data_IF_321917589479
#
_entry.id   IF_321917589479
#
_cell.length_a   1.000
_cell.length_b   1.000
_cell.length_c   1.000
_cell.angle_alpha   90.00
_cell.angle_beta   90.00
_cell.angle_gamma   90.00
#
_symmetry.space_group_name_H-M   'P 1'
#
loop_
_entity.id
_entity.type
_entity.pdbx_description
1 polymer ?
#
# COMPACT_ATOMS: atom_id res chain seq x y z
N UNK A 1 -15.37 -34.69 4.02
CA UNK A 1 -16.18 -33.65 2.86
C UNK A 1 -15.43 -33.52 1.54
N UNK A 2 -15.93 -33.13 0.38
CA UNK A 2 -14.48 -32.79 -0.30
C UNK A 2 -15.46 -31.11 -0.08
N UNK A 3 -14.38 -30.42 -0.33
CA UNK A 3 -14.11 -28.75 -0.49
C UNK A 3 -14.46 -28.19 -1.65
N UNK A 4 -14.85 -27.00 -1.44
CA UNK A 4 -15.39 -26.37 -2.49
C UNK A 4 -13.98 -26.00 -3.70
N UNK A 5 -14.35 -25.83 -5.05
CA UNK A 5 -13.53 -25.41 -6.00
C UNK A 5 -12.54 -24.47 -5.65
N UNK A 6 -11.66 -24.13 -6.05
CA UNK A 6 -10.96 -22.75 -5.66
C UNK A 6 -10.00 -22.39 -6.68
N UNK A 7 -9.92 -21.45 -7.53
CA UNK A 7 -9.32 -20.97 -8.48
C UNK A 7 -8.23 -20.00 -8.00
N UNK A 8 -7.50 -20.16 -7.68
CA UNK A 8 -6.40 -18.99 -7.14
C UNK A 8 -6.28 -17.80 -8.20
N UNK A 9 -5.52 -17.87 -9.15
CA UNK A 9 -5.56 -16.54 -10.27
C UNK A 9 -6.86 -15.25 -9.19
N UNK A 10 -8.16 -16.17 -9.38
CA UNK A 10 -9.23 -15.41 -8.88
C UNK A 10 -9.76 -14.95 -7.78
N UNK A 11 -9.52 -16.18 -6.98
CA UNK A 11 -9.69 -16.06 -5.65
C UNK A 11 -8.93 -15.53 -4.53
N UNK A 12 -7.90 -15.71 -5.06
CA UNK A 12 -6.71 -15.25 -4.12
C UNK A 12 -6.76 -13.92 -3.54
N UNK A 13 -6.76 -13.77 -1.51
CA UNK A 13 -6.58 -12.33 -1.47
C UNK A 13 -5.28 -11.82 -1.65
N UNK A 14 -4.54 -10.86 -2.10
CA UNK A 14 -3.74 -9.81 -2.02
C UNK A 14 -3.65 -9.27 -0.92
N UNK A 15 -2.30 -9.17 -0.10
CA UNK A 15 -2.03 -8.99 1.24
C UNK A 15 -1.87 -7.50 1.02
N UNK A 16 -1.78 -6.55 2.34
CA UNK A 16 -1.56 -4.95 2.02
C UNK A 16 0.09 -4.64 1.68
N UNK A 17 0.75 -3.69 1.18
CA UNK A 17 1.42 -3.03 0.54
C UNK A 17 2.67 -3.38 2.00
N UNK A 18 3.60 -3.08 1.97
CA UNK A 18 4.12 -2.36 3.08
C UNK A 18 4.66 -1.23 2.69
N UNK A 19 4.54 -0.48 3.83
CA UNK A 19 5.15 1.24 3.82
C UNK A 19 5.91 1.56 4.55
N UNK A 20 6.92 1.97 4.21
CA UNK A 20 7.79 2.86 5.11
C UNK A 20 8.02 4.57 4.58
N UNK A 21 8.19 4.99 5.85
CA UNK A 21 7.80 6.36 5.87
C UNK A 21 9.04 7.10 6.26
N UNK A 22 9.15 7.90 5.09
CA UNK A 22 10.90 9.11 5.37
C UNK A 22 10.16 10.28 5.58
N UNK A 23 10.70 11.16 5.92
CA UNK A 23 10.53 12.86 6.30
C UNK A 23 11.51 13.64 6.07
N UNK A 24 11.07 14.55 5.81
CA UNK A 24 12.15 15.90 5.64
C UNK A 24 11.30 16.95 5.89
N UNK A 25 11.96 18.07 6.12
CA UNK A 25 11.55 19.24 6.77
C UNK A 25 10.38 19.76 5.64
N UNK A 26 10.29 19.15 4.34
CA UNK A 26 9.15 20.21 3.43
C UNK A 26 8.76 18.85 2.68
N UNK A 27 8.51 17.87 2.94
CA UNK A 27 8.08 16.67 2.11
C UNK A 27 8.45 15.43 2.65
N UNK A 28 7.21 14.28 2.55
CA UNK A 28 7.26 13.49 2.66
C UNK A 28 7.78 12.26 1.84
N UNK A 29 8.68 11.20 1.82
CA UNK A 29 9.13 10.22 1.52
C UNK A 29 8.36 8.82 1.14
N UNK A 30 7.29 8.33 0.75
CA UNK A 30 6.43 7.16 1.02
C UNK A 30 7.07 5.81 -0.25
N UNK A 31 7.93 4.59 0.71
CA UNK A 31 8.94 3.78 0.16
C UNK A 31 7.48 2.66 0.19
N UNK A 32 6.99 2.08 -1.22
CA UNK A 32 5.86 0.72 -1.07
C UNK A 32 6.75 -0.43 -1.60
N UNK A 33 5.94 -1.58 -0.91
CA UNK A 33 6.55 -2.55 -1.53
C UNK A 33 5.65 -3.47 -1.46
N UNK A 34 5.46 -4.55 -2.48
CA UNK A 34 4.25 -5.19 -2.83
C UNK A 34 4.84 -6.86 -1.82
N UNK A 35 3.56 -6.83 -1.49
CA UNK A 35 3.23 -8.12 -0.70
C UNK A 35 4.38 -9.45 -1.44
N UNK A 36 4.46 -10.51 -0.60
CA UNK A 36 4.93 -11.60 -1.06
C UNK A 36 4.02 -12.41 -1.96
N UNK A 37 4.49 -13.24 -2.65
CA UNK A 37 3.94 -14.76 -3.10
C UNK A 37 3.98 -15.64 -2.37
N UNK A 38 3.15 -17.08 -1.66
CA UNK A 38 3.63 -18.05 -0.96
C UNK A 38 4.76 -18.77 -1.49
N UNK A 39 5.06 -18.57 -2.67
CA UNK A 39 6.05 -19.46 -3.52
C UNK A 39 7.42 -18.63 -3.58
N UNK A 40 8.45 -19.26 -3.61
CA UNK A 40 9.72 -19.27 -4.07
C UNK A 40 10.46 -19.24 -4.98
N UNK A 41 11.48 -18.72 -5.39
CA UNK A 41 12.43 -19.15 -6.57
C UNK A 41 13.17 -20.24 -6.06
N UNK A 42 14.14 -20.89 -7.39
CA UNK A 42 14.78 -22.25 -7.25
C UNK A 42 15.68 -21.78 -6.18
N UNK A 43 16.36 -20.95 -5.48
CA UNK A 43 17.31 -20.17 -4.46
C UNK A 43 16.46 -19.82 -3.49
N UNK A 44 15.58 -20.19 -3.31
CA UNK A 44 14.89 -19.42 -1.74
C UNK A 44 14.41 -18.29 -1.63
N UNK A 45 14.48 -17.06 -2.75
CA UNK A 45 14.26 -15.85 -2.53
C UNK A 45 13.08 -15.75 -3.20
N UNK A 46 11.85 -14.73 -2.31
CA UNK A 46 10.80 -14.22 -2.11
C UNK A 46 10.49 -13.47 -3.59
N UNK A 47 9.33 -13.84 -3.89
CA UNK A 47 8.48 -13.36 -5.60
C UNK A 47 7.71 -12.10 -4.99
N UNK A 48 7.23 -11.01 -5.62
CA UNK A 48 6.22 -9.87 -5.35
C UNK A 48 5.60 -10.43 -5.81
N UNK A 49 4.46 -10.01 -5.32
CA UNK A 49 2.39 -10.17 -6.27
C UNK A 49 2.79 -9.49 -7.07
N UNK A 50 3.67 -8.48 -7.48
CA UNK A 50 3.44 -7.49 -9.07
C UNK A 50 4.20 -8.63 -9.55
N UNK A 51 5.21 -9.58 -9.69
CA UNK A 51 4.85 -10.09 -11.02
C UNK A 51 3.96 -11.21 -11.27
N UNK A 52 2.86 -11.35 -10.90
CA UNK A 52 1.57 -11.93 -11.27
C UNK A 52 0.60 -10.92 -11.51
N UNK A 53 0.09 -10.36 -10.92
CA UNK A 53 -0.85 -9.36 -11.18
C UNK A 53 -0.26 -7.85 -11.22
N UNK A 54 -1.11 -7.28 -12.59
CA UNK A 54 -0.81 -5.66 -12.56
C UNK A 54 -1.44 -5.10 -11.50
N UNK A 55 -0.66 -4.60 -10.28
CA UNK A 55 -0.94 -3.96 -9.00
C UNK A 55 -1.04 -2.75 -8.93
N UNK A 56 -1.97 -2.25 -8.72
CA UNK A 56 -1.58 -0.31 -8.13
C UNK A 56 -1.80 -0.10 -6.59
N UNK A 57 -0.87 0.50 -6.38
CA UNK A 57 -0.73 1.43 -5.04
C UNK A 57 -1.91 2.46 -5.13
N UNK A 58 -2.83 2.46 -3.92
CA UNK A 58 -3.13 3.40 -3.74
C UNK A 58 -2.83 3.94 -2.14
N UNK A 59 -2.35 5.53 -2.13
CA UNK A 59 -1.64 5.91 -1.05
C UNK A 59 -2.73 6.84 -0.48
N UNK A 60 -3.42 6.88 0.87
CA UNK A 60 -3.64 7.63 1.95
C UNK A 60 -3.16 8.52 2.52
N UNK A 61 -3.18 9.64 2.86
CA UNK A 61 -2.46 10.61 4.00
C UNK A 61 -3.83 10.52 4.77
N UNK A 62 -3.59 10.33 6.12
CA UNK A 62 -4.85 10.66 6.92
C UNK A 62 -4.07 12.17 8.50
N UNK A 63 -4.55 13.35 8.27
CA UNK A 63 -4.45 13.99 8.98
C UNK A 63 -5.51 14.24 10.05
N UNK A 64 -5.02 14.46 11.29
CA UNK A 64 -6.25 15.15 12.29
C UNK A 64 -6.01 16.46 12.57
N UNK A 65 -6.88 17.31 11.24
CA UNK A 65 -7.20 18.75 12.06
C UNK A 65 -8.21 18.45 12.44
N UNK A 66 -8.21 19.62 14.13
CA UNK A 66 -9.46 19.87 15.01
C UNK A 66 -10.56 19.25 15.18
N UNK A 67 -11.51 18.58 13.79
CA UNK A 67 -12.59 18.19 14.25
C UNK A 67 -13.01 17.13 13.32
N UNK A 68 -12.26 16.85 12.09
CA UNK A 68 -12.25 15.55 11.53
C UNK A 68 -11.01 14.79 10.72
N UNK A 69 -11.69 13.95 10.86
CA UNK A 69 -10.68 12.67 10.16
C UNK A 69 -10.56 13.02 8.75
N UNK A 70 -9.63 13.41 8.16
CA UNK A 70 -9.59 13.70 6.80
C UNK A 70 -8.55 12.15 6.06
N UNK A 71 -9.17 11.74 5.46
CA UNK A 71 -8.84 10.37 4.18
C UNK A 71 -8.62 11.02 3.24
N UNK A 72 -7.58 11.24 2.58
CA UNK A 72 -7.67 12.19 1.21
C UNK A 72 -6.68 10.56 0.73
N UNK A 73 -6.73 10.27 -0.73
CA UNK A 73 -5.98 9.57 -1.32
C UNK A 73 -5.13 10.95 -2.17
N UNK A 74 -3.76 10.42 -2.01
CA UNK A 74 -2.86 11.25 -2.41
C UNK A 74 -1.68 10.77 -3.47
N UNK A 75 -2.07 9.59 -4.14
CA UNK A 75 -1.70 8.82 -4.86
C UNK A 75 -2.47 7.78 -5.94
N UNK A 76 -2.41 6.92 -6.67
CA UNK A 76 -2.66 5.65 -7.48
C UNK A 76 -1.92 5.62 -8.57
N UNK A 77 -0.94 4.26 -8.49
CA UNK A 77 0.29 4.26 -9.93
C UNK A 77 0.36 3.20 -9.28
N UNK A 78 2.06 2.86 -10.25
CA UNK A 78 2.90 1.49 -10.04
C UNK A 78 4.21 2.14 -9.32
N UNK A 79 4.09 3.34 -8.51
CA UNK A 79 5.70 4.00 -8.72
C UNK A 79 5.48 3.50 -6.86
N UNK A 80 6.99 2.88 -6.92
CA UNK A 80 7.43 2.49 -5.32
C UNK A 80 7.91 3.39 -4.63
N UNK A 81 7.80 4.21 -4.91
CA UNK A 81 8.45 5.71 -4.09
C UNK A 81 7.91 7.25 -4.44
N UNK A 82 6.90 7.72 -3.26
CA UNK A 82 6.12 8.61 -3.70
C UNK A 82 6.60 9.75 -3.06
N UNK A 83 6.43 11.18 -3.33
CA UNK A 83 6.84 12.65 -2.30
C UNK A 83 5.52 12.98 -2.25
N UNK A 84 5.10 13.33 -1.31
CA UNK A 84 3.96 14.07 -0.72
C UNK A 84 4.31 15.57 -0.35
N UNK A 85 4.00 16.31 -0.87
CA UNK A 85 4.73 17.56 -1.13
C UNK A 85 3.39 18.47 -0.17
N UNK A 86 3.78 19.84 -0.06
CA UNK A 86 2.67 20.55 0.15
C UNK A 86 2.01 20.67 1.67
N UNK A 87 2.54 20.15 2.35
CA UNK A 87 2.29 19.37 3.98
C UNK A 87 2.62 20.49 4.81
N UNK A 88 1.77 20.86 6.01
CA UNK A 88 1.93 21.72 6.82
C UNK A 88 2.99 21.48 7.88
N UNK A 89 4.22 22.10 8.47
CA UNK A 89 5.12 21.63 9.03
C UNK A 89 4.97 21.94 10.40
N UNK A 90 4.85 21.33 11.64
CA UNK A 90 4.54 20.88 12.77
C UNK A 90 3.10 20.04 13.28
N UNK A 91 2.87 19.50 11.81
CA UNK A 91 1.14 18.91 11.72
C UNK A 91 1.59 17.07 11.64
N UNK A 92 1.36 16.39 12.32
CA UNK A 92 1.03 14.64 12.41
C UNK A 92 0.04 14.68 11.50
N UNK A 93 0.84 13.29 10.16
CA UNK A 93 0.65 12.93 9.04
C UNK A 93 0.92 11.22 9.28
N UNK A 94 -0.36 10.79 9.33
CA UNK A 94 -0.49 9.22 8.91
C UNK A 94 -0.71 9.01 7.65
N UNK A 95 0.14 7.89 7.44
CA UNK A 95 -0.02 7.18 6.02
C UNK A 95 -0.46 5.90 6.27
N UNK A 96 -1.53 5.45 5.26
CA UNK A 96 -1.54 3.96 4.83
C UNK A 96 -2.08 3.65 3.63
N UNK A 97 -1.36 2.47 3.12
CA UNK A 97 -1.53 2.05 1.49
C UNK A 97 -2.35 1.02 1.26
N UNK A 98 -2.90 0.36 0.34
CA UNK A 98 -3.97 -0.68 -0.20
C UNK A 98 -3.39 -0.72 -1.88
N UNK A 99 -3.56 -1.96 -1.96
CA UNK A 99 -3.40 -2.89 -3.27
C UNK A 99 -4.90 -2.74 -4.08
N UNK A 100 -4.41 -2.10 -5.34
CA UNK A 100 -6.09 -2.40 -6.14
C UNK A 100 -5.40 -3.31 -7.61
N UNK A 101 -6.37 -4.42 -7.72
CA UNK A 101 -6.19 -4.95 -9.08
C UNK A 101 -6.97 -4.91 -9.97
N UNK A 102 -6.71 -3.78 -10.94
CA UNK A 102 -8.14 -3.58 -11.79
C UNK A 102 -8.58 -4.41 -12.90
N UNK A 103 -7.92 -5.52 -13.22
CA UNK A 103 -8.70 -6.73 -14.11
C UNK A 103 -9.65 -7.86 -12.95
N UNK A 104 -9.16 -7.60 -11.39
CA UNK A 104 -10.09 -8.16 -11.15
C UNK A 104 -11.18 -7.52 -10.09
N UNK A 105 -11.06 -6.02 -10.00
CA UNK A 105 -11.63 -5.13 -9.46
C UNK A 105 -11.70 -5.23 -7.61
N UNK A 106 -10.60 -5.63 -7.64
CA UNK A 106 -9.95 -6.36 -6.01
C UNK A 106 -8.87 -5.41 -5.57
N UNK A 107 -9.18 -5.24 -3.93
CA UNK A 107 -8.21 -4.55 -3.17
C UNK A 107 -7.78 -5.38 -1.76
N UNK A 108 -6.77 -4.95 -1.72
CA UNK A 108 -6.18 -5.32 -0.26
C UNK A 108 -6.45 -4.73 0.59
N UNK A 109 -6.58 -5.22 2.03
CA UNK A 109 -6.81 -4.56 3.44
C UNK A 109 -5.59 -3.45 3.66
N UNK A 110 -5.85 -2.43 4.27
CA UNK A 110 -4.93 -1.12 4.56
C UNK A 110 -3.59 -1.86 5.15
N UNK A 111 -2.81 -1.31 4.44
CA UNK A 111 -1.08 -1.24 5.51
C UNK A 111 -1.13 -0.87 7.03
N UNK A 112 -0.68 -0.98 7.64
CA UNK A 112 -0.51 -1.08 9.00
C UNK A 112 0.04 0.91 8.81
N UNK A 113 -0.66 1.58 10.04
CA UNK A 113 -0.98 3.00 9.73
C UNK A 113 0.57 3.46 10.17
N UNK A 114 1.45 4.41 9.41
CA UNK A 114 3.01 4.89 9.63
C UNK A 114 2.50 6.49 9.85
N UNK A 115 2.74 6.91 11.26
CA UNK A 115 2.61 8.39 11.59
C UNK A 115 4.10 9.05 11.16
N UNK A 116 4.21 10.18 11.41
CA UNK A 116 5.61 11.07 11.13
C UNK A 116 4.75 13.14 11.32
N UNK A 117 5.31 13.27 12.22
CA UNK A 117 5.56 14.72 12.18
C UNK A 117 6.07 15.47 11.45
N UNK A 118 6.15 16.25 10.77
CA UNK A 118 6.73 17.09 9.86
C UNK A 118 6.90 18.15 10.41
#
# INVERSE_FOLDING_TARGET
SLSCRFTPWRETMIGPPMVTVVHSNKYITVKLQAPHSPYKRKRGSKIPMSNYYDLLYQVFIINNLVDEVRVVLVYEGKDKVIKIQDLRPGVSYCIVAKIYVPVLDHSSAYSSRQCTVL
#
